data_IF_975877847488
#
_entry.id   IF_975877847488
#
_cell.length_a   1.000
_cell.length_b   1.000
_cell.length_c   1.000
_cell.angle_alpha   90.00
_cell.angle_beta   90.00
_cell.angle_gamma   90.00
#
_symmetry.space_group_name_H-M   'P 1'
#
loop_
_entity.id
_entity.type
_entity.pdbx_description
1 polymer ?
#
# COMPACT_ATOMS: atom_id res chain seq x y z
N UNK A 1 -10.83 9.67 5.51
CA UNK A 1 -11.60 10.32 4.01
C UNK A 1 -12.68 9.20 3.69
N UNK A 2 -12.71 7.80 3.36
CA UNK A 2 -14.04 7.24 3.32
C UNK A 2 -15.38 7.05 3.97
N UNK A 3 -15.50 6.86 5.25
CA UNK A 3 -15.91 6.97 6.47
C UNK A 3 -16.80 8.26 6.12
N UNK A 4 -16.23 9.34 6.28
CA UNK A 4 -16.37 10.92 6.24
C UNK A 4 -17.24 10.89 5.30
N UNK A 5 -17.42 10.35 4.42
CA UNK A 5 -18.13 10.66 2.88
C UNK A 5 -17.13 11.34 1.94
N UNK A 6 -15.89 11.95 1.98
CA UNK A 6 -15.41 12.79 1.59
C UNK A 6 -14.52 11.95 0.08
N UNK A 7 -14.59 10.71 -0.07
CA UNK A 7 -13.63 9.79 -1.17
C UNK A 7 -14.17 8.74 -0.93
N UNK A 8 -14.57 8.46 -2.49
CA UNK A 8 -15.06 7.02 -2.73
C UNK A 8 -14.46 6.32 -1.39
N UNK A 9 -14.51 4.43 -1.69
CA UNK A 9 -13.70 3.05 -1.51
C UNK A 9 -12.37 3.16 -1.95
N UNK A 10 -12.22 3.49 -3.06
CA UNK A 10 -11.00 3.18 -3.69
C UNK A 10 -10.15 4.80 -4.42
N UNK A 11 -8.99 4.65 -3.41
CA UNK A 11 -8.59 6.19 -3.89
C UNK A 11 -6.86 6.19 -3.70
N UNK A 12 -6.22 6.95 -4.69
CA UNK A 12 -5.01 6.60 -4.53
C UNK A 12 -4.41 7.69 -3.70
N UNK A 13 -3.23 7.11 -3.01
CA UNK A 13 -2.55 7.91 -1.35
C UNK A 13 -1.26 8.78 -1.85
N UNK A 14 -0.95 9.56 -2.21
CA UNK A 14 0.57 10.19 -2.41
C UNK A 14 1.38 10.30 -0.76
N UNK A 15 2.35 9.33 -0.72
CA UNK A 15 3.49 9.21 -0.05
C UNK A 15 4.67 9.39 -0.36
N UNK A 16 5.60 10.25 1.04
CA UNK A 16 7.07 10.05 0.50
C UNK A 16 7.59 9.62 -0.84
N UNK A 17 7.59 8.20 -0.47
CA UNK A 17 8.11 6.89 -1.22
C UNK A 17 7.07 6.58 -2.28
N UNK A 18 6.30 7.55 -2.79
CA UNK A 18 5.58 6.80 -3.85
C UNK A 18 3.50 6.99 -3.73
N UNK A 19 3.13 6.24 -4.88
CA UNK A 19 1.43 5.83 -4.79
C UNK A 19 1.34 4.70 -4.01
N UNK A 20 0.15 4.83 -3.35
CA UNK A 20 -0.49 4.06 -3.30
C UNK A 20 -1.77 3.28 -3.54
N UNK A 21 -1.98 2.73 -3.67
CA UNK A 21 -3.61 2.08 -3.98
C UNK A 21 -4.47 1.79 -2.91
N UNK A 22 -5.54 2.10 -2.29
CA UNK A 22 -6.27 2.00 -0.99
C UNK A 22 -7.54 1.78 -1.32
N UNK A 23 -7.85 0.06 -1.11
CA UNK A 23 -9.41 0.04 -2.24
C UNK A 23 -9.76 -0.53 -0.02
N UNK A 24 -11.13 -0.27 0.13
CA UNK A 24 -12.08 -0.67 1.31
C UNK A 24 -13.03 -1.59 0.31
N UNK A 25 -13.01 -2.82 0.74
CA UNK A 25 -14.38 -3.82 0.17
C UNK A 25 -15.15 -3.50 1.68
N UNK A 26 -16.48 -3.20 0.93
CA UNK A 26 -17.67 -3.74 1.75
C UNK A 26 -17.83 -4.91 2.06
N UNK A 27 -18.05 -5.91 1.32
CA UNK A 27 -18.49 -7.07 1.64
C UNK A 27 -17.69 -8.07 3.15
N UNK A 28 -16.39 -7.49 2.91
CA UNK A 28 -15.76 -8.52 4.05
C UNK A 28 -15.21 -7.17 4.90
N UNK A 29 -15.46 -6.42 5.09
CA UNK A 29 -15.29 -4.76 5.57
C UNK A 29 -13.42 -4.80 5.86
N UNK A 30 -12.88 -5.45 4.91
CA UNK A 30 -11.01 -5.14 4.66
C UNK A 30 -10.96 -4.25 4.00
N UNK A 31 -9.60 -3.74 4.57
CA UNK A 31 -8.81 -2.66 3.79
C UNK A 31 -7.75 -3.32 3.04
N UNK A 32 -7.55 -3.49 1.79
CA UNK A 32 -6.40 -4.08 1.41
C UNK A 32 -5.87 -2.34 0.39
N UNK A 33 -4.40 -2.97 0.22
CA UNK A 33 -3.35 -1.77 0.05
C UNK A 33 -2.67 -2.18 -1.06
N UNK A 34 -2.25 -1.49 -1.69
CA UNK A 34 -1.57 -2.20 -3.33
C UNK A 34 -0.78 -1.21 -3.67
N UNK A 35 1.16 -1.26 -3.37
CA UNK A 35 1.82 -0.52 -3.64
C UNK A 35 3.11 -1.45 -4.33
N UNK A 36 4.09 -0.61 -5.14
CA UNK A 36 5.57 -1.27 -5.20
C UNK A 36 5.94 -2.00 -4.73
N UNK A 37 6.68 -3.11 -4.89
CA UNK A 37 8.00 -3.39 -4.15
C UNK A 37 9.21 -3.89 -4.63
N UNK A 38 10.27 -3.69 -4.30
CA UNK A 38 11.65 -3.43 -5.02
C UNK A 38 12.71 -4.60 -4.08
N UNK A 39 13.35 -5.32 -4.63
CA UNK A 39 14.33 -6.02 -3.78
C UNK A 39 15.61 -5.28 -4.21
N UNK A 40 16.50 -4.62 -3.08
CA UNK A 40 17.53 -3.69 -3.22
C UNK A 40 18.64 -4.49 -3.37
N UNK A 41 18.80 -6.22 -3.00
CA UNK A 41 20.00 -6.63 -2.87
C UNK A 41 19.99 -8.21 -2.47
N UNK A 42 20.58 -9.12 -3.06
CA UNK A 42 20.79 -10.39 -2.34
C UNK A 42 22.01 -10.98 -2.05
N UNK A 43 22.52 -11.43 -1.19
CA UNK A 43 23.77 -11.98 -0.97
C UNK A 43 24.50 -12.56 0.18
N UNK A 44 25.36 -13.31 0.14
CA UNK A 44 25.82 -13.78 1.83
C UNK A 44 26.97 -13.07 2.01
N UNK A 45 27.22 -12.95 3.34
CA UNK A 45 28.70 -11.72 3.95
C UNK A 45 29.92 -12.79 4.07
N UNK A 46 30.70 -12.46 3.85
CA UNK A 46 32.26 -12.71 3.79
C UNK A 46 32.20 -13.81 5.51
N UNK A 47 33.37 -14.96 5.05
CA UNK A 47 33.88 -15.43 6.67
C UNK A 47 34.92 -14.64 7.01
N UNK A 48 34.91 -14.81 8.55
CA UNK A 48 35.68 -13.73 9.10
C UNK A 48 37.01 -14.16 8.97
#
# INVERSE_FOLDING_TARGET
AARRGLTGRKAVVTVDGGQLTIEWDQATNHVFMTGPVQVEGAGFLPEA
#
